data_IF_861545726587
#
_entry.id   IF_861545726587
#
_cell.length_a   1.000
_cell.length_b   1.000
_cell.length_c   1.000
_cell.angle_alpha   90.00
_cell.angle_beta   90.00
_cell.angle_gamma   90.00
#
_symmetry.space_group_name_H-M   'P 1'
#
loop_
_entity.id
_entity.type
_entity.pdbx_description
1 polymer ?
#
# COMPACT_ATOMS: atom_id res chain seq x y z
N UNK A 1 0.99 8.02 -10.38
CA UNK A 1 0.68 7.52 -9.04
C UNK A 1 0.50 8.65 -8.19
N UNK A 2 0.08 8.83 -7.67
CA UNK A 2 -0.21 10.03 -7.02
C UNK A 2 -0.33 9.72 -5.39
N UNK A 3 0.70 9.90 -4.82
CA UNK A 3 0.67 10.03 -3.25
C UNK A 3 0.46 11.11 -2.18
N UNK A 4 -1.04 11.30 -1.91
CA UNK A 4 -1.93 12.30 -1.23
C UNK A 4 -2.34 11.54 -0.03
N UNK A 5 -3.32 11.86 0.97
CA UNK A 5 -4.15 11.33 2.10
C UNK A 5 -5.21 9.93 1.33
N UNK A 6 -5.00 10.74 0.08
CA UNK A 6 -6.12 9.54 -1.02
C UNK A 6 -5.16 9.20 -2.13
N UNK A 7 -5.09 8.14 -2.23
CA UNK A 7 -3.77 7.82 -3.08
C UNK A 7 -4.95 7.73 -4.69
N UNK A 8 -4.14 8.62 -5.50
CA UNK A 8 -4.90 8.16 -6.65
C UNK A 8 -3.79 7.66 -7.64
N UNK A 9 -4.01 6.18 -8.38
CA UNK A 9 -3.61 5.92 -9.50
C UNK A 9 -4.09 6.01 -11.00
N UNK A 10 -3.69 6.51 -12.24
CA UNK A 10 -4.32 6.83 -13.15
C UNK A 10 -3.42 6.34 -13.86
N UNK A 11 -4.22 5.49 -14.92
CA UNK A 11 -3.14 4.33 -16.35
C UNK A 11 -3.62 5.35 -17.61
N UNK A 12 -2.56 5.54 -18.69
CA UNK A 12 -2.45 5.99 -19.54
C UNK A 12 -4.17 6.17 -20.66
N UNK A 13 -4.19 5.19 -20.43
CA UNK A 13 -5.61 4.63 -21.47
C UNK A 13 -7.06 5.01 -20.64
N UNK A 14 -6.99 5.51 -19.88
CA UNK A 14 -7.70 5.86 -18.94
C UNK A 14 -8.71 5.91 -17.85
N UNK A 15 -8.04 4.54 -16.97
CA UNK A 15 -8.82 4.07 -16.06
C UNK A 15 -7.80 5.08 -14.89
N UNK A 16 -8.63 5.29 -14.05
CA UNK A 16 -8.37 5.68 -12.76
C UNK A 16 -9.04 4.76 -11.30
N UNK A 17 -8.25 4.85 -10.48
CA UNK A 17 -8.36 4.28 -9.20
C UNK A 17 -8.06 5.15 -8.00
N UNK A 18 -9.22 5.36 -6.99
CA UNK A 18 -8.82 6.07 -5.57
C UNK A 18 -8.32 5.27 -4.91
N UNK A 19 -7.21 4.79 -3.92
CA UNK A 19 -7.32 4.11 -2.78
C UNK A 19 -7.36 5.16 -1.85
N UNK A 20 -8.62 4.98 -1.04
CA UNK A 20 -8.93 5.58 0.16
C UNK A 20 -8.52 5.48 1.39
N UNK A 21 -7.92 4.49 1.87
CA UNK A 21 -6.94 4.01 2.74
C UNK A 21 -6.06 5.64 3.53
N UNK A 22 -6.38 6.09 4.64
CA UNK A 22 -5.59 7.36 5.00
C UNK A 22 -5.23 7.29 6.36
N UNK A 23 -4.18 7.10 6.73
CA UNK A 23 -3.95 7.22 8.19
C UNK A 23 -2.45 7.95 8.49
N UNK A 24 -1.92 8.81 9.38
CA UNK A 24 -0.97 9.38 9.62
C UNK A 24 -0.05 8.17 10.03
N UNK A 25 -0.03 7.28 10.16
CA UNK A 25 0.68 6.67 10.59
C UNK A 25 1.65 6.35 9.63
N UNK A 26 1.24 6.56 8.38
CA UNK A 26 1.93 6.55 6.75
C UNK A 26 2.56 7.81 6.55
N UNK A 27 2.33 8.75 7.20
CA UNK A 27 3.09 10.02 7.31
C UNK A 27 4.47 9.59 7.35
N UNK A 28 5.51 8.78 7.96
CA UNK A 28 6.62 8.94 8.71
C UNK A 28 7.78 8.53 7.23
N UNK A 29 8.90 9.31 7.55
CA UNK A 29 10.24 8.75 6.22
C UNK A 29 9.91 7.13 5.77
N UNK A 30 10.27 7.11 4.71
CA UNK A 30 10.19 5.97 4.32
C UNK A 30 9.22 4.85 3.97
N UNK A 31 8.13 5.42 4.11
CA UNK A 31 7.26 4.82 3.94
C UNK A 31 6.88 4.92 2.49
N UNK A 32 7.38 5.85 1.50
CA UNK A 32 7.00 5.63 0.09
C UNK A 32 8.14 4.57 -0.39
N UNK A 33 9.23 4.08 -0.22
CA UNK A 33 10.41 2.84 -0.21
C UNK A 33 9.11 2.08 -0.36
N UNK A 34 9.19 1.66 0.73
CA UNK A 34 8.47 0.39 1.01
C UNK A 34 6.89 0.35 0.38
N UNK A 35 6.31 1.14 -0.57
CA UNK A 35 5.18 1.05 -1.34
C UNK A 35 5.71 0.93 -2.84
N UNK A 36 7.02 1.63 -2.83
CA UNK A 36 7.97 1.37 -4.08
C UNK A 36 7.75 0.22 -4.50
N UNK A 37 8.61 -0.69 -3.46
CA UNK A 37 9.12 -1.87 -3.45
C UNK A 37 8.29 -3.06 -3.80
N UNK A 38 6.78 -3.07 -2.71
CA UNK A 38 5.42 -4.06 -3.06
C UNK A 38 5.46 -3.30 -4.23
N UNK A 39 5.04 -2.42 -4.94
CA UNK A 39 4.73 -2.26 -6.93
C UNK A 39 5.95 -3.27 -7.58
N UNK A 40 6.96 -2.85 -7.04
CA UNK A 40 7.98 -3.26 -7.91
C UNK A 40 8.33 -5.04 -7.76
N UNK A 41 7.82 -5.14 -6.56
CA UNK A 41 7.76 -7.29 -6.39
C UNK A 41 6.57 -7.23 -6.97
N UNK A 42 5.53 -6.84 -7.13
CA UNK A 42 4.20 -7.42 -7.47
C UNK A 42 4.20 -7.11 -9.08
N UNK A 43 5.26 -5.99 -9.79
CA UNK A 43 5.30 -6.06 -10.98
C UNK A 43 6.32 -6.78 -11.72
N UNK A 44 7.60 -7.64 -10.49
CA UNK A 44 7.70 -8.86 -11.07
C UNK A 44 7.43 -9.97 -10.70
N UNK A 45 6.14 -10.04 -10.15
CA UNK A 45 5.70 -11.17 -10.09
C UNK A 45 4.10 -11.41 -11.58
N UNK A 46 4.71 -10.45 -12.31
CA UNK A 46 4.23 -10.76 -13.47
C UNK A 46 2.24 -9.68 -13.80
N UNK A 47 2.09 -9.03 -12.23
CA UNK A 47 0.85 -8.26 -12.59
C UNK A 47 0.95 -6.99 -13.52
N UNK A 48 -0.03 -6.56 -13.87
CA UNK A 48 -0.04 -5.50 -15.09
C UNK A 48 0.56 -4.30 -14.05
N UNK A 49 0.58 -3.23 -14.65
CA UNK A 49 1.40 -1.93 -13.76
C UNK A 49 0.09 -1.52 -13.11
N UNK A 50 -1.06 -1.28 -13.85
CA UNK A 50 -2.72 -0.77 -13.03
C UNK A 50 -2.67 -1.67 -11.66
N UNK A 51 -2.98 -2.72 -12.48
CA UNK A 51 -3.16 -3.46 -10.92
C UNK A 51 -1.95 -3.72 -9.63
N UNK A 52 -0.74 -3.57 -10.34
CA UNK A 52 0.44 -3.74 -9.15
C UNK A 52 0.11 -2.42 -8.49
N UNK A 53 -0.04 -1.34 -9.01
CA UNK A 53 -0.33 -0.12 -8.72
C UNK A 53 -1.47 0.04 -7.18
N UNK A 54 -2.26 -0.85 -7.73
CA UNK A 54 -3.46 -0.75 -6.82
C UNK A 54 -3.56 -1.63 -5.81
N UNK A 55 -2.82 -2.85 -5.99
CA UNK A 55 -2.99 -3.24 -4.94
C UNK A 55 -1.49 -2.96 -3.75
N UNK A 56 -0.81 -2.62 -4.39
CA UNK A 56 0.87 -2.04 -3.49
C UNK A 56 0.12 -1.08 -2.94
N UNK A 57 -0.50 -0.37 -3.53
CA UNK A 57 -1.80 0.58 -2.44
C UNK A 57 -2.50 0.59 -1.59
N UNK A 58 -3.31 -0.21 -1.83
CA UNK A 58 -3.73 -1.07 -0.98
C UNK A 58 -3.69 -1.74 0.51
N UNK A 59 -2.53 -2.86 -0.05
CA UNK A 59 -1.50 -3.44 0.91
C UNK A 59 -0.84 -2.51 1.50
N UNK A 60 -0.23 -1.40 1.18
CA UNK A 60 0.75 -0.47 1.97
C UNK A 60 -0.28 -0.07 3.35
N UNK A 61 -1.47 0.64 2.12
CA UNK A 61 -2.73 1.28 3.55
C UNK A 61 -2.99 0.80 4.42
N UNK A 62 -3.38 -0.55 4.16
CA UNK A 62 -4.10 -1.77 5.16
C UNK A 62 -3.09 -1.84 6.32
N UNK A 63 -1.33 -2.18 5.83
CA UNK A 63 -0.19 -2.36 6.95
C UNK A 63 -0.13 -1.06 7.46
N UNK A 64 -0.08 0.17 7.14
CA UNK A 64 -0.30 1.32 7.80
C UNK A 64 -1.50 1.62 9.33
N UNK A 65 -2.55 0.88 8.41
CA UNK A 65 -4.04 0.88 9.25
C UNK A 65 -3.82 0.13 10.60
N UNK A 66 -3.57 -1.07 10.26
CA UNK A 66 -3.33 -2.11 11.52
C UNK A 66 -2.05 -1.44 12.32
N UNK A 67 -1.08 -0.99 11.75
CA UNK A 67 0.40 -0.95 12.94
C UNK A 67 -0.16 0.55 13.43
N UNK A 68 -1.35 1.41 12.94
CA UNK A 68 -1.56 2.47 13.58
C UNK A 68 -2.70 1.83 15.09
N UNK A 69 -3.26 0.93 14.42
CA UNK A 69 -4.44 0.28 15.57
C UNK A 69 -3.59 -0.11 16.82
N UNK A 70 -2.14 -0.74 16.46
CA UNK A 70 -1.20 -1.56 17.28
C UNK A 70 -0.49 -0.45 18.01
N UNK A 71 -0.07 0.43 17.90
CA UNK A 71 0.88 1.21 17.84
C UNK A 71 0.58 2.80 18.59
N UNK A 72 -0.83 3.16 17.69
CA UNK A 72 -1.19 4.69 17.31
C UNK A 72 -0.87 5.47 16.03
N UNK A 73 -1.08 6.35 15.71
CA UNK A 73 -1.31 7.27 14.91
C UNK A 73 0.00 7.71 14.48
N UNK A 74 0.80 8.27 15.67
CA UNK A 74 2.49 8.51 15.86
C UNK A 74 3.51 7.46 16.37
N UNK A 75 4.56 7.60 15.79
CA UNK A 75 5.92 6.84 15.86
C UNK A 75 5.74 5.69 15.26
N UNK A 76 4.74 5.33 14.07
CA UNK A 76 5.11 4.34 13.06
C UNK A 76 6.42 4.66 12.21
N UNK A 77 7.40 3.89 11.79
CA UNK A 77 8.32 4.27 11.10
C UNK A 77 8.38 3.12 9.78
N UNK A 78 8.78 3.26 8.80
CA UNK A 78 8.68 2.30 7.43
C UNK A 78 8.86 1.01 7.82
N UNK A 79 9.63 0.52 8.84
CA UNK A 79 10.18 -0.71 9.05
C UNK A 79 9.08 -1.55 9.64
N UNK A 80 7.97 -0.79 10.74
CA UNK A 80 6.85 -1.54 11.08
C UNK A 80 5.79 -1.78 10.47
N UNK A 81 5.91 -1.72 9.16
CA UNK A 81 5.15 -2.10 8.14
C UNK A 81 5.24 -3.56 7.50
N UNK A 82 6.37 -3.68 7.65
CA UNK A 82 6.95 -4.83 6.68
C UNK A 82 6.90 -6.18 7.57
N UNK A 83 6.18 -6.29 8.89
CA UNK A 83 6.22 -7.68 9.33
C UNK A 83 4.21 -7.68 9.02
N UNK A 84 3.66 -6.63 9.10
CA UNK A 84 2.39 -6.86 8.55
C UNK A 84 1.78 -6.95 7.11
N UNK A 85 2.48 -6.46 6.18
CA UNK A 85 2.52 -6.77 4.27
C UNK A 85 2.44 -8.37 4.03
N UNK A 86 2.97 -9.52 4.68
CA UNK A 86 2.39 -10.97 4.41
C UNK A 86 1.02 -11.40 5.18
N UNK A 87 0.87 -10.86 5.97
CA UNK A 87 -0.37 -10.82 6.76
C UNK A 87 -1.69 -10.06 6.08
N UNK A 88 -1.75 -8.98 5.43
CA UNK A 88 -2.95 -8.06 4.75
C UNK A 88 -2.84 -8.99 3.30
N UNK A 89 -1.57 -9.28 2.74
CA UNK A 89 -1.34 -9.90 1.61
C UNK A 89 -2.07 -11.40 1.12
N UNK A 90 -1.80 -11.81 2.32
CA UNK A 90 -2.83 -13.50 2.64
C UNK A 90 -4.32 -13.39 3.12
N UNK A 91 -4.60 -12.16 3.59
CA UNK A 91 -5.89 -12.00 3.43
C UNK A 91 -6.19 -11.56 1.83
N UNK A 92 -5.88 -10.71 1.19
CA UNK A 92 -6.30 -10.44 0.09
C UNK A 92 -6.22 -11.78 -1.05
N UNK A 93 -5.18 -12.42 -0.98
CA UNK A 93 -5.52 -14.31 -2.00
C UNK A 93 -6.52 -14.82 -1.42
N UNK A 94 -6.96 -14.99 -0.09
CA UNK A 94 -7.71 -15.64 0.62
C UNK A 94 -9.57 -15.14 -0.28
N UNK A 95 -9.31 -13.84 -0.28
CA UNK A 95 -10.58 -12.93 -0.70
C UNK A 95 -10.52 -12.97 -2.36
N UNK A 96 -9.64 -14.08 -2.95
CA UNK A 96 -10.15 -14.09 -4.45
C UNK A 96 -9.38 -13.35 -5.37
N UNK A 97 -8.62 -12.11 -4.76
CA UNK A 97 -7.81 -11.16 -5.90
C UNK A 97 -6.10 -11.96 -5.59
#
# INVERSE_FOLDING_TARGET
MLKVPYTLIAEPGGWLAVQPISTAALATAGTGDVLAGLIGGLLAQGLDPFRAACAGAWLHGTAGLRCAERMGQAGVVASDLLPELPIVQDVLRREGL
#
